data_IF_823076700730
#
_entry.id   IF_823076700730
#
_cell.length_a   1.000
_cell.length_b   1.000
_cell.length_c   1.000
_cell.angle_alpha   90.00
_cell.angle_beta   90.00
_cell.angle_gamma   90.00
#
_symmetry.space_group_name_H-M   'P 1'
#
loop_
_entity.id
_entity.type
_entity.pdbx_description
1 polymer ?
#
# COMPACT_ATOMS: atom_id res chain seq x y z
N UNK A 1 -10.09 18.65 10.22
CA UNK A 1 -9.31 17.63 11.15
C UNK A 1 -8.21 16.23 11.41
N UNK A 2 -9.25 15.67 10.17
CA UNK A 2 -8.41 14.55 9.78
C UNK A 2 -7.66 14.38 8.63
N UNK A 3 -6.83 15.63 8.60
CA UNK A 3 -5.57 15.66 7.42
C UNK A 3 -4.66 16.55 8.10
N UNK A 4 -3.55 15.62 7.53
CA UNK A 4 -2.05 15.86 8.33
C UNK A 4 -1.83 17.45 7.62
N UNK A 5 -1.25 18.74 8.17
CA UNK A 5 -1.28 19.82 7.74
C UNK A 5 -0.68 20.14 6.91
N UNK A 6 1.17 19.24 6.58
CA UNK A 6 1.94 19.71 5.33
C UNK A 6 1.12 18.79 4.39
N UNK A 7 0.64 18.08 4.02
CA UNK A 7 0.71 16.95 2.89
C UNK A 7 -0.69 17.02 2.80
N UNK A 8 -1.67 17.57 3.70
CA UNK A 8 -3.48 17.21 3.26
C UNK A 8 -4.04 15.66 3.16
N UNK A 9 -2.83 14.82 3.47
CA UNK A 9 -3.06 13.51 3.52
C UNK A 9 -4.10 12.92 4.63
N UNK A 10 -4.86 12.35 4.75
CA UNK A 10 -6.17 12.40 5.53
C UNK A 10 -5.54 11.32 6.96
N UNK A 11 -5.21 11.23 7.69
CA UNK A 11 -4.76 10.59 9.24
C UNK A 11 -5.67 9.89 9.32
N UNK A 12 -4.91 8.73 9.13
CA UNK A 12 -5.89 6.92 8.72
C UNK A 12 -6.00 6.48 10.27
N UNK A 13 -5.23 6.76 11.52
CA UNK A 13 -5.29 6.34 12.64
C UNK A 13 -5.71 7.19 13.88
N UNK A 14 -6.88 6.43 14.48
CA UNK A 14 -7.35 7.16 15.60
C UNK A 14 -6.54 6.70 17.36
N UNK A 15 -5.41 7.51 17.75
CA UNK A 15 -5.38 6.84 18.95
C UNK A 15 -5.87 7.39 19.94
N UNK A 16 -6.57 5.93 20.77
CA UNK A 16 -7.88 6.17 22.12
C UNK A 16 -8.46 6.91 21.50
N UNK A 17 -9.33 7.95 22.54
CA UNK A 17 -10.59 8.19 22.50
C UNK A 17 -10.16 10.12 21.83
N UNK A 18 -10.39 9.97 20.45
CA UNK A 18 -10.48 11.07 19.86
C UNK A 18 -9.53 11.76 19.48
N UNK A 19 -8.18 10.62 19.66
CA UNK A 19 -6.67 11.23 19.51
C UNK A 19 -5.97 10.89 17.80
N UNK A 20 -6.16 11.71 16.75
CA UNK A 20 -5.39 11.14 15.51
C UNK A 20 -4.15 10.74 16.15
N UNK A 21 -3.57 9.94 15.00
CA UNK A 21 -2.17 10.19 14.94
C UNK A 21 -1.62 11.61 14.05
N UNK A 22 -0.51 11.86 14.22
CA UNK A 22 0.03 12.92 13.86
C UNK A 22 0.74 12.63 12.23
N UNK A 23 0.88 10.99 11.66
CA UNK A 23 1.40 10.85 10.52
C UNK A 23 0.23 9.99 10.00
N UNK A 24 -0.09 10.50 8.06
CA UNK A 24 -0.88 9.37 8.07
C UNK A 24 0.39 8.15 7.41
N UNK A 25 -0.38 6.46 7.51
CA UNK A 25 0.24 5.42 6.89
C UNK A 25 0.32 4.91 5.41
N UNK A 26 0.95 4.53 4.66
CA UNK A 26 1.00 4.20 3.31
C UNK A 26 -0.09 3.03 3.11
N UNK A 27 -0.03 2.19 3.81
CA UNK A 27 -1.01 0.64 3.89
C UNK A 27 -3.03 1.10 4.21
N UNK A 28 -2.83 1.92 5.13
CA UNK A 28 -4.11 2.40 5.51
C UNK A 28 -4.45 3.65 4.76
N UNK A 29 -3.76 4.83 3.64
CA UNK A 29 -3.87 5.64 2.97
C UNK A 29 -4.46 5.03 1.79
N UNK A 30 -3.52 4.02 1.12
CA UNK A 30 -3.61 2.82 -0.12
C UNK A 30 -5.39 1.69 -0.23
N UNK A 31 -5.15 1.73 1.17
CA UNK A 31 -6.72 0.93 1.55
C UNK A 31 -7.96 2.09 1.80
N UNK A 32 -7.93 3.10 2.04
CA UNK A 32 -8.85 4.15 1.89
C UNK A 32 -9.48 4.85 0.68
N UNK A 33 -8.35 4.61 0.31
CA UNK A 33 -8.57 5.07 -1.24
C UNK A 33 -9.27 4.48 -1.61
N UNK A 34 -8.87 3.15 -1.97
CA UNK A 34 -9.50 2.07 -2.68
C UNK A 34 -10.87 2.13 -2.48
N UNK A 35 -11.73 1.65 -1.43
CA UNK A 35 -12.83 1.65 -0.75
C UNK A 35 -13.56 3.09 -1.12
N UNK A 36 -12.68 4.25 -1.32
CA UNK A 36 -13.73 5.88 -0.94
C UNK A 36 -13.78 5.59 -1.96
N UNK A 37 -13.38 4.86 -3.21
CA UNK A 37 -13.33 5.15 -5.03
C UNK A 37 -15.13 4.93 -4.94
N UNK A 38 -15.60 3.72 -4.17
CA UNK A 38 -17.38 3.52 -4.35
C UNK A 38 -18.27 4.36 -4.00
N UNK A 39 -17.86 5.42 -3.04
CA UNK A 39 -18.69 6.22 -2.70
C UNK A 39 -18.41 7.92 -2.41
N UNK A 40 -16.94 8.28 -3.32
CA UNK A 40 -16.91 9.37 -3.08
C UNK A 40 -15.67 9.39 -3.67
N UNK A 41 -15.63 9.28 -5.52
CA UNK A 41 -14.61 9.03 -6.05
C UNK A 41 -13.53 10.26 -6.45
N UNK A 42 -14.45 11.36 -6.40
CA UNK A 42 -13.64 12.78 -6.72
C UNK A 42 -12.47 12.80 -5.51
N UNK A 43 -13.32 12.33 -4.47
CA UNK A 43 -12.18 13.06 -2.96
C UNK A 43 -10.95 11.62 -2.91
N UNK A 44 -11.19 10.47 -3.53
CA UNK A 44 -10.69 9.26 -3.75
C UNK A 44 -9.12 9.76 -4.75
N UNK A 45 -9.93 10.33 -5.63
CA UNK A 45 -8.63 10.94 -6.85
C UNK A 45 -8.04 12.06 -6.08
N UNK A 46 -8.68 13.03 -5.47
CA UNK A 46 -7.69 13.89 -4.73
C UNK A 46 -6.73 12.94 -3.97
N UNK A 47 -7.20 12.47 -3.17
CA UNK A 47 -6.44 12.19 -2.07
C UNK A 47 -5.03 11.21 -2.50
N UNK A 48 -5.19 10.48 -3.81
CA UNK A 48 -4.21 9.56 -4.57
C UNK A 48 -3.83 10.55 -5.13
N UNK A 49 -3.60 11.74 -6.03
CA UNK A 49 -2.72 12.65 -6.44
C UNK A 49 -1.38 13.06 -5.22
N UNK A 50 -2.02 13.20 -3.74
CA UNK A 50 -1.46 13.82 -2.76
C UNK A 50 -0.48 12.54 -2.58
N UNK A 51 -1.30 11.05 -2.47
CA UNK A 51 -0.39 10.49 -1.82
C UNK A 51 0.59 9.69 -2.82
N UNK A 52 0.36 10.10 -3.88
CA UNK A 52 1.28 9.76 -5.18
C UNK A 52 2.58 10.44 -4.66
N UNK A 53 2.59 12.20 -4.83
CA UNK A 53 3.07 13.21 -4.58
C UNK A 53 3.81 13.15 -3.25
N UNK A 54 3.85 12.49 -2.06
CA UNK A 54 4.27 12.72 -1.12
C UNK A 54 4.76 11.10 -0.45
N UNK A 55 4.19 10.28 -0.75
CA UNK A 55 4.90 8.48 -0.41
C UNK A 55 5.13 7.84 -1.71
N UNK A 56 5.20 8.24 -3.13
CA UNK A 56 5.57 7.37 -3.83
C UNK A 56 7.19 7.60 -4.21
N UNK A 57 7.69 6.34 -3.82
CA UNK A 57 9.38 6.10 -4.06
C UNK A 57 9.93 4.98 -4.86
N UNK A 58 10.74 6.07 -5.57
CA UNK A 58 12.00 5.45 -6.81
C UNK A 58 12.81 4.51 -6.27
N UNK A 59 13.25 3.44 -6.64
CA UNK A 59 14.38 2.75 -6.54
C UNK A 59 15.04 1.87 -7.52
N UNK A 60 16.08 1.94 -8.15
CA UNK A 60 16.14 1.19 -9.14
C UNK A 60 15.20 0.54 -10.29
N UNK A 61 14.95 2.18 -10.63
CA UNK A 61 14.01 2.18 -11.89
C UNK A 61 12.70 1.44 -11.33
N UNK A 62 12.40 0.57 -10.11
CA UNK A 62 11.29 0.64 -9.54
C UNK A 62 10.55 1.67 -9.15
N UNK A 63 9.74 1.31 -8.85
CA UNK A 63 8.70 2.23 -7.78
C UNK A 63 7.64 1.85 -6.52
N UNK A 64 7.18 2.18 -5.24
CA UNK A 64 6.64 1.72 -4.21
C UNK A 64 6.28 3.05 -3.43
N UNK A 65 5.32 2.40 -3.12
CA UNK A 65 4.82 3.69 -1.53
C UNK A 65 5.65 3.45 -0.10
N UNK A 66 5.81 4.72 0.39
CA UNK A 66 5.82 4.62 1.84
C UNK A 66 5.23 3.76 2.53
N UNK A 67 5.83 3.25 3.72
CA UNK A 67 4.33 3.00 5.45
C UNK A 67 4.47 4.46 6.05
N UNK A 68 6.15 5.11 5.92
CA UNK A 68 5.61 6.44 6.78
C UNK A 68 6.16 7.24 5.71
N UNK A 69 6.20 9.24 6.10
CA UNK A 69 6.44 10.21 5.74
C UNK A 69 8.08 10.29 6.08
N UNK A 70 9.14 10.85 5.22
CA UNK A 70 10.43 10.74 5.54
C UNK A 70 10.71 11.40 6.70
N UNK A 71 9.99 12.05 7.12
CA UNK A 71 10.36 12.83 8.85
C UNK A 71 10.16 11.76 9.68
N UNK A 72 9.48 10.63 9.16
CA UNK A 72 9.32 9.71 10.61
C UNK A 72 9.54 8.34 9.88
N UNK A 73 10.61 7.89 11.18
CA UNK A 73 11.03 6.69 11.24
C UNK A 73 10.35 5.61 12.01
N UNK A 74 9.18 5.15 11.54
CA UNK A 74 8.28 4.07 12.50
C UNK A 74 8.33 2.82 12.38
N UNK A 75 8.11 2.36 13.52
CA UNK A 75 8.23 0.68 13.55
C UNK A 75 7.90 -0.16 12.67
N UNK A 76 7.92 -1.21 12.91
CA UNK A 76 7.71 -2.32 12.06
C UNK A 76 6.04 -2.58 12.86
N UNK A 77 5.37 -2.42 12.12
CA UNK A 77 3.86 -2.99 12.53
C UNK A 77 3.22 -4.75 12.30
N UNK A 78 2.76 -5.62 12.74
CA UNK A 78 2.22 -6.49 12.30
C UNK A 78 1.74 -6.10 10.75
N UNK A 79 0.77 -5.39 10.71
CA UNK A 79 -0.50 -4.40 9.43
C UNK A 79 0.89 -3.94 8.44
N UNK A 80 1.68 -3.24 8.71
CA UNK A 80 2.82 -2.36 7.37
C UNK A 80 3.63 -3.86 6.72
N UNK A 81 3.64 -4.93 7.11
CA UNK A 81 4.70 -5.75 6.89
C UNK A 81 5.93 -5.27 6.66
N UNK A 82 6.91 -5.79 6.09
CA UNK A 82 8.21 -5.60 5.69
C UNK A 82 8.48 -4.04 5.07
N UNK A 83 8.86 -3.78 5.43
CA UNK A 83 9.86 -2.33 4.88
C UNK A 83 10.95 -2.48 4.11
N UNK A 84 11.01 -2.51 3.07
CA UNK A 84 12.83 -2.98 2.15
C UNK A 84 12.64 -1.54 1.00
N UNK A 85 13.99 -1.13 1.70
CA UNK A 85 14.90 -0.12 1.06
C UNK A 85 13.68 1.48 1.57
N UNK A 86 12.96 1.27 2.28
CA UNK A 86 11.93 2.46 2.52
C UNK A 86 10.61 2.50 1.92
N UNK A 87 10.49 1.14 1.21
CA UNK A 87 9.19 1.01 0.43
C UNK A 87 8.73 -0.25 1.31
N UNK A 88 7.27 0.33 2.01
CA UNK A 88 6.57 -0.51 2.57
C UNK A 88 5.85 -1.46 1.25
N UNK A 89 5.75 -2.97 1.57
CA UNK A 89 5.36 -4.37 0.88
C UNK A 89 3.52 -3.86 0.89
N UNK A 90 3.02 -3.75 2.11
CA UNK A 90 1.62 -4.18 2.50
C UNK A 90 1.21 -2.39 1.34
N UNK A 91 1.95 -1.21 1.98
CA UNK A 91 1.18 -0.05 1.04
C UNK A 91 1.77 0.31 0.11
N UNK A 92 2.27 -1.00 -0.89
CA UNK A 92 2.72 -1.11 -2.51
C UNK A 92 1.79 -2.11 -2.94
N UNK A 93 1.25 -3.04 -2.16
CA UNK A 93 0.39 -4.04 -3.25
C UNK A 93 -1.32 -3.54 -2.71
N UNK A 94 -1.57 -3.13 -1.60
CA UNK A 94 -2.71 -2.04 -1.71
C UNK A 94 -2.78 -0.73 -2.60
N UNK A 95 -1.71 -0.44 -3.10
CA UNK A 95 -1.70 0.58 -4.03
C UNK A 95 -1.89 0.16 -4.86
N UNK A 96 -1.52 -1.21 -5.54
CA UNK A 96 -2.49 -1.22 -6.93
C UNK A 96 -4.04 -1.66 -6.94
N UNK A 97 -4.72 -1.77 -5.72
CA UNK A 97 -6.40 -1.60 -5.60
C UNK A 97 -6.51 0.15 -5.96
N UNK A 98 -5.52 0.62 -4.97
CA UNK A 98 -5.89 2.01 -5.21
C UNK A 98 -6.01 2.69 -6.27
N UNK A 99 -4.91 2.44 -7.19
CA UNK A 99 -4.39 2.61 -8.82
C UNK A 99 -5.14 2.30 -9.52
N UNK A 100 -6.13 0.71 -9.46
CA UNK A 100 -6.60 0.48 -10.51
C UNK A 100 -8.43 1.33 -9.83
N UNK A 101 -8.95 1.68 -8.69
CA UNK A 101 -10.07 2.36 -8.67
C UNK A 101 -10.05 3.73 -9.04
N UNK A 102 -8.93 4.63 -9.07
CA UNK A 102 -8.78 5.52 -9.36
C UNK A 102 -8.64 5.64 -10.99
N UNK A 103 -8.09 4.60 -11.91
CA UNK A 103 -8.34 4.30 -13.21
C UNK A 103 -6.62 4.73 -13.71
N UNK A 104 -5.71 5.14 -12.60
CA UNK A 104 -4.34 5.25 -13.03
C UNK A 104 -3.42 4.16 -13.67
N UNK A 105 -3.53 3.68 -14.75
CA UNK A 105 -3.11 2.16 -15.56
C UNK A 105 -1.70 2.56 -15.65
N UNK A 106 -0.81 3.62 -15.94
CA UNK A 106 0.45 3.96 -15.55
C UNK A 106 0.89 4.13 -14.44
N UNK A 107 0.14 3.97 -13.36
CA UNK A 107 0.78 3.89 -11.97
C UNK A 107 0.78 2.28 -11.61
N UNK A 108 -0.61 1.71 -11.70
CA UNK A 108 -0.61 0.69 -11.92
C UNK A 108 0.56 -0.71 -12.37
N UNK A 109 0.87 -0.14 -13.85
CA UNK A 109 1.85 -1.16 -14.40
C UNK A 109 3.23 -0.80 -13.54
N UNK A 110 3.44 0.13 -13.23
CA UNK A 110 4.48 -0.12 -12.73
C UNK A 110 4.94 -0.60 -11.20
N UNK A 111 3.55 -0.02 -10.17
CA UNK A 111 4.02 -1.15 -9.30
C UNK A 111 3.36 -2.39 -9.42
N UNK A 112 2.80 -2.62 -10.28
CA UNK A 112 2.60 -4.21 -10.94
C UNK A 112 4.33 -5.19 -11.12
N UNK A 113 4.94 -4.36 -11.75
CA UNK A 113 6.32 -4.59 -12.14
C UNK A 113 7.19 -4.99 -10.96
N UNK A 114 7.09 -3.95 -9.78
CA UNK A 114 7.73 -3.78 -8.51
C UNK A 114 7.15 -5.15 -8.06
N UNK A 115 5.82 -5.66 -7.78
CA UNK A 115 4.87 -6.64 -6.89
C UNK A 115 5.09 -7.89 -7.26
N UNK A 116 5.89 -7.86 -9.04
CA UNK A 116 6.12 -9.63 -9.32
C UNK A 116 6.86 -10.37 -8.21
N UNK A 117 8.27 -10.05 -8.61
CA UNK A 117 9.35 -10.29 -7.83
C UNK A 117 9.15 -11.09 -6.46
N UNK A 118 7.82 -9.94 -5.68
CA UNK A 118 7.66 -10.53 -4.25
C UNK A 118 6.74 -11.63 -4.65
N UNK A 119 5.56 -11.87 -5.81
CA UNK A 119 4.80 -12.80 -5.71
C UNK A 119 5.26 -14.19 -6.08
N UNK A 120 6.72 -13.95 -7.27
CA UNK A 120 7.25 -15.18 -7.59
C UNK A 120 8.13 -15.83 -6.55
N UNK A 121 9.15 -14.47 -5.22
CA UNK A 121 9.74 -15.83 -4.35
C UNK A 121 8.83 -16.34 -3.40
N UNK A 122 7.82 -15.84 -3.09
CA UNK A 122 6.60 -16.05 -2.31
C UNK A 122 6.49 -17.75 -2.83
N UNK A 123 5.95 -17.89 -4.15
CA UNK A 123 5.78 -19.26 -4.41
C UNK A 123 7.32 -20.00 -4.51
N UNK A 124 8.47 -19.48 -4.61
CA UNK A 124 9.29 -20.45 -4.44
C UNK A 124 10.15 -20.49 -2.91
N UNK A 125 9.81 -19.96 -2.08
CA UNK A 125 9.28 -20.51 -0.63
C UNK A 125 8.52 -21.50 -0.16
N UNK A 126 8.01 -21.65 -1.07
CA UNK A 126 7.32 -23.61 -0.75
C UNK A 126 8.52 -24.47 -1.70
N UNK A 127 9.85 -24.18 -2.53
CA UNK A 127 11.09 -25.41 -1.82
C UNK A 127 12.03 -25.47 -0.75
N UNK A 128 12.11 -24.61 0.09
CA UNK A 128 12.35 -24.40 1.54
C UNK A 128 11.67 -25.24 2.81
N UNK A 129 12.14 -26.66 2.91
CA UNK A 129 11.46 -27.12 4.23
C UNK A 129 12.09 -26.17 5.41
N UNK A 130 11.10 -25.88 6.23
CA UNK A 130 11.65 -25.41 7.51
C UNK A 130 10.67 -23.18 7.32
N UNK A 131 10.36 -23.45 6.73
CA UNK A 131 10.47 -21.90 6.42
C UNK A 131 8.51 -21.99 6.51
N UNK A 132 7.77 -23.12 6.22
CA UNK A 132 6.40 -23.36 5.36
C UNK A 132 5.42 -23.21 6.74
N UNK A 133 5.49 -22.84 7.72
CA UNK A 133 4.89 -22.22 9.19
C UNK A 133 3.88 -20.89 9.04
N UNK A 134 5.01 -20.06 8.83
CA UNK A 134 4.44 -18.85 9.19
C UNK A 134 3.84 -17.66 7.61
N UNK A 135 4.24 -18.43 6.61
CA UNK A 135 3.97 -17.54 5.57
C UNK A 135 2.96 -17.98 4.66
N UNK A 136 2.09 -19.27 4.68
CA UNK A 136 1.06 -20.00 3.95
C UNK A 136 -0.17 -19.41 4.51
N UNK A 137 -0.70 -18.92 5.31
CA UNK A 137 -1.96 -18.83 5.88
C UNK A 137 -2.52 -17.37 5.59
N UNK A 138 -1.76 -16.00 5.60
CA UNK A 138 -1.86 -15.08 5.71
C UNK A 138 -1.96 -13.80 4.49
N UNK A 139 -0.60 -14.50 3.86
CA UNK A 139 -0.04 -13.78 2.75
C UNK A 139 -0.55 -14.18 1.56
N UNK A 140 -0.55 -14.73 1.38
CA UNK A 140 -0.56 -15.76 -0.19
C UNK A 140 -2.89 -15.48 -0.39
N UNK A 141 -3.38 -15.93 0.32
CA UNK A 141 -4.58 -15.51 0.01
C UNK A 141 -4.94 -14.06 -0.13
N UNK A 142 -3.95 -13.42 1.35
CA UNK A 142 -4.28 -11.53 1.15
C UNK A 142 -3.66 -11.29 0.06
N UNK A 143 -2.62 -11.33 -0.42
CA UNK A 143 -1.49 -11.23 -1.73
C UNK A 143 -2.53 -11.50 -2.90
N UNK A 144 -2.96 -12.86 -3.21
CA UNK A 144 -3.86 -13.13 -4.22
C UNK A 144 -4.85 -12.57 -4.01
N UNK A 145 -5.46 -11.94 -3.70
CA UNK A 145 -6.90 -11.81 -3.70
C UNK A 145 -6.97 -10.29 -3.91
N UNK A 146 -6.21 -9.49 -3.42
CA UNK A 146 -5.52 -7.84 -3.80
C UNK A 146 -5.15 -7.72 -4.89
N UNK A 147 -4.12 -9.12 -5.60
CA UNK A 147 -3.74 -8.83 -6.84
C UNK A 147 -5.23 -8.89 -8.02
N UNK A 148 -5.92 -10.17 -8.02
CA UNK A 148 -6.91 -10.34 -8.83
C UNK A 148 -7.73 -9.25 -8.66
N UNK A 149 -8.53 -8.73 -7.48
CA UNK A 149 -9.29 -7.81 -7.21
C UNK A 149 -8.72 -6.51 -8.26
N UNK A 150 -7.64 -6.32 -8.30
CA UNK A 150 -6.80 -4.80 -8.72
C UNK A 150 -6.60 -5.13 -10.49
N UNK A 151 -6.43 -6.37 -11.16
CA UNK A 151 -6.30 -6.68 -12.29
C UNK A 151 -7.65 -6.88 -12.83
N UNK A 152 -8.97 -7.49 -12.22
CA UNK A 152 -10.44 -7.39 -13.04
C UNK A 152 -10.90 -6.33 -13.06
N UNK A 153 -10.35 -5.32 -12.15
CA UNK A 153 -11.03 -4.01 -12.51
C UNK A 153 -10.33 -2.69 -13.50
N UNK A 154 -9.31 -3.58 -13.94
CA UNK A 154 -8.44 -2.41 -15.37
C UNK A 154 -8.78 -3.21 -16.42
N UNK A 155 -9.03 -4.20 -16.69
CA UNK A 155 -9.78 -4.62 -17.93
C UNK A 155 -11.41 -3.85 -17.87
#
# INVERSE_FOLDING_TARGET
KAKHKKTGLYITEVLGTRKYSNQPRGCSLSYMIHYMGSFAPSRAKEQWKLYKKNMLKKIFGRIGFREYLTDYEGSWTPDSGPVVAGIGVAATGLGLNAASTVGDKKTFNKLEKTMNPFYSTLSIGDLLPGIKTFSRLGTDLLSSSIWLNAETRIM
#
